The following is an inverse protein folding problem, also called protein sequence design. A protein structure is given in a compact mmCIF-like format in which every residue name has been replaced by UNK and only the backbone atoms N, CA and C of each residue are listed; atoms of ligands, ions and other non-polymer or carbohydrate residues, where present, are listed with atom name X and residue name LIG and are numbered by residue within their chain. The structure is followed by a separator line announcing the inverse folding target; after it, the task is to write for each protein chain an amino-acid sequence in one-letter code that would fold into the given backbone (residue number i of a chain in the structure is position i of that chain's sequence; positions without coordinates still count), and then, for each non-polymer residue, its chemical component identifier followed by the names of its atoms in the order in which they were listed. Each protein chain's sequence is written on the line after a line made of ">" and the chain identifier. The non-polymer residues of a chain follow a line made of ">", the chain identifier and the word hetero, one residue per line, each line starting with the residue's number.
data_IF_377477549366
#
_entry.id   IF_377477549366
#
_cell.length_a   1.000
_cell.length_b   1.000
_cell.length_c   1.000
_cell.angle_alpha   90.00
_cell.angle_beta   90.00
_cell.angle_gamma   90.00
#
_symmetry.space_group_name_H-M   'P 1'
#
loop_
_entity.id
_entity.type
_entity.pdbx_description
1 polymer ?
#
# COMPACT_ATOMS: atom_id res chain seq x y z
N UNK A 1 1.43 27.10 -29.69
CA UNK A 1 1.31 25.70 -29.09
C UNK A 1 1.13 24.58 -30.32
N UNK A 2 1.11 24.66 -31.61
CA UNK A 2 1.16 23.47 -33.02
C UNK A 2 2.89 22.90 -32.65
N UNK A 3 4.02 23.28 -32.13
CA UNK A 3 4.86 22.22 -32.16
C UNK A 3 5.54 21.56 -31.12
N UNK A 4 4.78 22.15 -30.18
CA UNK A 4 4.95 20.82 -29.19
C UNK A 4 5.25 19.19 -29.08
N UNK A 5 3.97 19.10 -29.82
CA UNK A 5 2.99 17.85 -29.83
C UNK A 5 4.08 17.00 -31.06
N UNK A 6 4.41 17.53 -32.04
CA UNK A 6 5.22 17.39 -32.34
C UNK A 6 6.37 16.67 -32.09
N UNK A 7 7.31 17.65 -31.30
CA UNK A 7 8.20 17.70 -30.68
C UNK A 7 8.23 16.10 -29.93
N UNK A 8 7.35 16.34 -28.74
CA UNK A 8 6.98 15.13 -27.84
C UNK A 8 6.55 13.72 -28.75
N UNK A 9 5.88 13.85 -29.63
CA UNK A 9 5.71 12.15 -30.56
C UNK A 9 7.51 11.71 -31.07
N UNK A 10 7.96 12.61 -31.47
CA UNK A 10 9.57 12.49 -32.10
C UNK A 10 10.35 11.78 -30.98
N UNK A 11 10.18 13.20 -29.77
CA UNK A 11 10.98 12.47 -28.51
C UNK A 11 10.45 10.91 -28.35
N UNK A 12 9.42 10.88 -27.87
CA UNK A 12 8.68 9.22 -27.43
C UNK A 12 9.04 8.14 -28.39
N UNK A 13 9.12 8.28 -29.57
CA UNK A 13 9.76 7.67 -30.41
C UNK A 13 10.79 6.82 -30.85
N UNK A 14 11.94 7.58 -30.03
CA UNK A 14 12.99 7.70 -29.45
C UNK A 14 13.67 7.14 -28.76
N UNK A 15 12.62 6.83 -27.46
CA UNK A 15 12.97 6.64 -26.42
C UNK A 15 13.12 5.13 -26.28
N UNK A 16 14.21 4.51 -25.67
CA UNK A 16 14.25 2.81 -25.54
C UNK A 16 13.61 2.86 -24.33
N UNK A 17 13.72 1.15 -23.71
CA UNK A 17 13.55 0.36 -22.72
C UNK A 17 14.58 0.95 -21.60
N UNK A 18 14.00 1.29 -20.65
CA UNK A 18 14.92 1.65 -19.25
C UNK A 18 15.31 0.24 -18.36
N UNK A 19 16.84 -0.10 -18.65
CA UNK A 19 17.28 -1.16 -18.27
C UNK A 19 17.23 -2.14 -17.08
N UNK A 20 16.42 -2.92 -16.65
CA UNK A 20 15.73 -3.40 -15.29
C UNK A 20 16.60 -4.35 -15.08
N UNK A 21 17.53 -4.25 -13.99
CA UNK A 21 18.28 -5.17 -13.24
C UNK A 21 17.63 -6.24 -12.44
N UNK A 22 17.78 -7.95 -13.67
CA UNK A 22 17.34 -9.03 -13.03
C UNK A 22 18.11 -9.72 -12.01
N UNK A 23 17.08 -9.39 -10.41
CA UNK A 23 18.14 -9.90 -9.55
C UNK A 23 18.58 -11.57 -9.88
N UNK A 24 19.89 -11.82 -9.25
CA UNK A 24 20.38 -12.98 -9.24
C UNK A 24 20.01 -13.95 -9.16
N UNK A 25 19.20 -14.02 -7.48
CA UNK A 25 18.47 -14.56 -7.35
C UNK A 25 17.09 -15.03 -7.40
N UNK A 26 16.56 -16.33 -6.63
CA UNK A 26 15.16 -16.70 -7.43
C UNK A 26 14.02 -15.53 -6.54
N UNK A 27 12.94 -16.02 -7.58
CA UNK A 27 11.61 -14.60 -6.50
C UNK A 27 11.36 -14.95 -5.18
N UNK A 28 11.57 -16.46 -5.02
CA UNK A 28 11.57 -17.01 -3.21
C UNK A 28 12.66 -16.17 -2.66
N UNK A 29 13.92 -16.15 -2.58
CA UNK A 29 14.56 -15.30 -2.29
C UNK A 29 14.86 -13.41 -1.54
N UNK A 30 13.68 -12.91 -2.42
CA UNK A 30 13.77 -11.96 -2.31
C UNK A 30 12.41 -11.52 -2.22
N UNK A 31 11.02 -12.50 -1.94
CA UNK A 31 9.55 -12.38 -1.99
C UNK A 31 9.66 -11.75 -0.04
N UNK A 32 8.82 -11.29 -0.02
CA UNK A 32 8.45 -10.79 0.89
C UNK A 32 9.74 -10.07 1.85
N UNK A 33 11.25 -9.77 0.91
CA UNK A 33 12.15 -9.24 1.75
C UNK A 33 11.81 -7.14 2.89
N UNK A 34 11.23 -6.86 1.88
CA UNK A 34 10.63 -5.51 2.82
C UNK A 34 9.31 -5.47 3.89
N UNK A 35 8.78 -6.63 3.62
CA UNK A 35 8.05 -6.39 5.06
C UNK A 35 8.24 -7.93 6.13
N UNK A 36 7.50 -6.83 7.32
CA UNK A 36 7.81 -7.47 8.61
C UNK A 36 6.88 -8.22 8.84
N UNK A 37 7.16 -9.70 8.10
CA UNK A 37 6.37 -10.66 7.95
C UNK A 37 6.46 -11.66 9.20
N UNK A 38 5.42 -12.52 9.32
CA UNK A 38 5.84 -13.84 10.37
C UNK A 38 7.27 -14.13 10.91
N UNK A 39 7.75 -14.58 9.58
CA UNK A 39 9.35 -14.93 10.01
C UNK A 39 10.22 -14.08 10.18
N UNK A 40 9.92 -13.08 10.11
CA UNK A 40 11.09 -11.78 10.66
C UNK A 40 9.86 -11.32 12.13
N UNK A 41 9.03 -11.09 12.52
CA UNK A 41 8.35 -11.10 13.55
C UNK A 41 9.17 -11.88 14.57
N UNK A 42 9.48 -13.35 14.25
CA UNK A 42 9.90 -14.79 15.24
C UNK A 42 11.68 -14.29 15.18
N UNK A 43 12.31 -13.65 14.44
CA UNK A 43 13.69 -13.36 14.46
C UNK A 43 13.85 -12.14 15.30
N UNK A 44 13.11 -11.00 15.04
CA UNK A 44 13.03 -9.86 15.87
C UNK A 44 12.64 -9.66 17.09
N UNK A 45 11.54 -10.50 17.22
CA UNK A 45 10.58 -10.30 18.74
C UNK A 45 11.12 -11.42 19.84
N UNK A 46 10.97 -11.13 20.91
CA UNK A 46 10.69 -11.86 22.16
C UNK A 46 9.68 -13.08 22.29
N UNK A 47 9.81 -14.53 22.30
CA UNK A 47 9.04 -15.75 21.98
C UNK A 47 7.64 -15.45 22.54
N UNK A 48 7.37 -14.33 23.61
CA UNK A 48 6.49 -13.73 24.12
C UNK A 48 5.29 -12.80 23.17
N UNK A 49 6.14 -12.05 23.42
CA UNK A 49 5.31 -10.97 22.51
C UNK A 49 5.16 -11.63 20.99
N UNK A 50 6.03 -12.18 19.96
CA UNK A 50 5.56 -12.87 19.20
C UNK A 50 4.17 -13.53 19.29
N UNK A 51 4.04 -15.02 20.09
CA UNK A 51 3.07 -15.37 20.56
C UNK A 51 1.95 -14.32 20.74
N UNK A 52 2.15 -13.20 21.59
CA UNK A 52 1.08 -12.53 21.69
C UNK A 52 0.85 -11.80 20.66
N UNK A 53 1.25 -11.42 19.70
CA UNK A 53 1.36 -10.86 17.92
C UNK A 53 0.64 -11.41 17.06
N UNK A 54 1.11 -12.81 17.53
CA UNK A 54 0.33 -14.06 16.42
C UNK A 54 -1.49 -14.32 16.53
N UNK A 55 -1.17 -14.51 17.85
CA UNK A 55 -3.07 -14.48 18.74
C UNK A 55 -3.71 -12.74 18.10
N UNK A 56 -3.11 -11.93 18.72
CA UNK A 56 -3.30 -11.02 17.77
C UNK A 56 -3.97 -10.56 16.67
N UNK A 57 -3.26 -10.80 15.65
CA UNK A 57 -3.45 -11.24 13.80
C UNK A 57 -4.92 -12.13 14.16
N UNK A 58 -4.18 -13.88 14.63
CA UNK A 58 -5.17 -14.66 13.95
C UNK A 58 -6.52 -15.14 14.67
N UNK A 59 -6.50 -14.14 15.85
CA UNK A 59 -7.65 -14.50 16.74
C UNK A 59 -8.65 -13.26 17.00
N UNK A 60 -7.84 -11.62 16.69
CA UNK A 60 -8.27 -10.82 17.04
C UNK A 60 -7.96 -10.19 18.64
N UNK A 61 -6.97 -10.75 19.17
CA UNK A 61 -6.67 -10.97 20.71
C UNK A 61 -6.23 -9.20 21.18
N UNK A 62 -6.64 -8.80 22.09
CA UNK A 62 -5.78 -7.11 22.14
C UNK A 62 -4.95 -7.18 22.67
N UNK A 63 -4.11 -6.24 21.62
CA UNK A 63 -2.29 -5.85 22.32
C UNK A 63 -2.59 -5.36 23.44
N UNK A 64 -1.84 -5.59 24.77
CA UNK A 64 -1.38 -5.10 25.19
C UNK A 64 -0.22 -3.59 25.39
N UNK A 65 -0.38 -2.71 26.12
CA UNK A 65 1.18 -2.29 25.88
C UNK A 65 2.34 -2.18 25.99
N UNK A 66 2.94 -2.53 26.97
CA UNK A 66 4.03 -3.38 27.26
C UNK A 66 4.26 -4.41 25.92
N UNK A 67 3.21 -5.31 25.49
CA UNK A 67 3.76 -5.96 24.47
C UNK A 67 3.95 -5.05 22.96
N UNK A 68 2.97 -4.14 22.87
CA UNK A 68 3.74 -3.04 21.57
C UNK A 68 4.70 -2.34 22.09
N UNK A 69 5.09 -1.83 23.03
CA UNK A 69 6.89 -1.21 23.24
C UNK A 69 7.77 -2.77 23.16
N UNK A 70 7.52 -3.70 23.42
CA UNK A 70 8.47 -4.61 22.48
C UNK A 70 8.30 -4.73 20.91
N UNK A 71 7.24 -4.89 20.02
CA UNK A 71 6.61 -5.25 18.85
C UNK A 71 7.31 -3.60 18.04
N UNK A 72 7.36 -2.31 18.97
CA UNK A 72 7.82 -1.31 18.22
C UNK A 72 9.45 -1.50 18.32
N UNK A 73 10.03 -1.81 19.50
CA UNK A 73 11.43 -2.03 19.40
C UNK A 73 12.18 -3.10 18.10
N UNK A 74 11.65 -4.00 18.19
CA UNK A 74 11.75 -5.45 17.28
C UNK A 74 11.40 -4.65 15.74
N UNK A 75 10.56 -3.81 15.33
CA UNK A 75 10.33 -3.44 14.17
C UNK A 75 10.95 -2.12 14.00
N UNK A 76 11.19 -1.67 14.80
CA UNK A 76 12.43 -0.46 14.58
C UNK A 76 13.81 -0.93 13.99
N UNK A 77 14.15 -2.21 14.96
CA UNK A 77 15.81 -2.63 15.04
C UNK A 77 15.32 -3.70 13.34
N UNK A 78 14.57 -4.11 12.97
CA UNK A 78 14.31 -4.89 11.77
C UNK A 78 14.71 -3.57 10.02
N UNK A 79 13.72 -2.53 11.13
CA UNK A 79 13.79 -1.22 9.68
C UNK A 79 15.04 -0.42 9.85
N UNK A 80 15.36 0.06 10.62
CA UNK A 80 17.15 0.10 10.69
C UNK A 80 18.35 -1.08 9.84
N UNK A 81 17.95 -1.99 10.63
CA UNK A 81 19.14 -3.40 9.43
C UNK A 81 18.21 -3.17 8.30
N UNK A 82 17.45 -2.66 7.75
CA UNK A 82 17.19 -2.08 6.33
C UNK A 82 17.68 -1.02 5.94
N UNK A 83 17.91 0.43 6.30
CA UNK A 83 18.50 1.42 6.38
C UNK A 83 17.57 2.31 6.32
N UNK A 84 16.26 1.74 6.83
CA UNK A 84 15.04 3.00 6.96
C UNK A 84 15.16 4.03 7.95
N UNK A 85 15.23 5.41 7.41
CA UNK A 85 15.31 6.56 8.40
C UNK A 85 14.20 7.09 8.42
N UNK A 86 12.77 7.08 8.44
CA UNK A 86 11.30 7.20 8.90
C UNK A 86 10.40 6.39 9.28
N UNK A 87 9.76 6.47 9.41
CA UNK A 87 8.18 5.44 9.51
C UNK A 87 6.97 6.48 9.52
N UNK A 88 5.71 6.25 8.58
CA UNK A 88 4.72 6.70 8.21
C UNK A 88 3.73 6.04 8.88
N UNK A 89 2.35 6.25 9.43
CA UNK A 89 1.09 5.48 9.53
C UNK A 89 0.31 5.69 8.06
N UNK A 90 0.61 4.55 7.63
CA UNK A 90 0.33 4.09 6.07
C UNK A 90 -1.27 3.99 5.99
N UNK A 91 -2.26 4.80 5.64
CA UNK A 91 -3.91 4.41 5.43
C UNK A 91 -4.60 5.15 4.60
N UNK A 92 -5.63 4.59 4.12
CA UNK A 92 -6.67 4.61 2.70
C UNK A 92 -7.57 5.61 3.07
N UNK A 93 -7.88 7.07 3.46
CA UNK A 93 -8.82 7.89 3.98
C UNK A 93 -9.85 7.87 2.45
N UNK A 94 -10.73 8.50 3.03
CA UNK A 94 -12.27 8.91 1.75
C UNK A 94 -11.90 9.63 1.14
N UNK A 95 -10.63 9.45 0.25
CA UNK A 95 -10.28 10.93 -1.13
C UNK A 95 -9.57 9.53 -1.72
N UNK A 96 -10.14 9.21 -1.93
CA UNK A 96 -9.73 7.65 -3.58
C UNK A 96 -7.94 7.53 -3.51
N UNK A 97 -7.18 8.06 -2.21
CA UNK A 97 -5.63 7.55 -2.26
C UNK A 97 -5.49 7.18 -1.17
N UNK A 98 -3.95 7.20 -1.00
CA UNK A 98 -3.52 6.98 0.58
C UNK A 98 -2.64 8.11 0.99
N UNK A 99 -2.78 8.06 2.41
CA UNK A 99 -2.28 9.24 2.80
C UNK A 99 -0.77 8.34 3.86
N UNK A 100 -0.24 9.66 3.95
CA UNK A 100 1.20 9.00 5.13
C UNK A 100 1.91 10.65 5.11
N UNK A 101 2.28 10.57 6.66
CA UNK A 101 3.18 11.76 7.11
C UNK A 101 4.26 10.91 7.58
N UNK A 102 5.43 11.20 7.20
CA UNK A 102 6.31 10.59 7.69
C UNK A 102 7.23 11.66 8.81
N UNK A 103 7.73 10.87 9.73
CA UNK A 103 8.06 11.16 10.63
C UNK A 103 9.58 10.24 10.90
N UNK A 104 10.59 11.16 11.82
CA UNK A 104 12.16 10.53 11.70
C UNK A 104 12.08 9.64 12.74
N UNK A 105 12.89 8.51 12.51
CA UNK A 105 13.18 8.00 13.98
C UNK A 105 13.83 8.67 14.49
N UNK A 106 14.61 9.81 14.50
CA UNK A 106 15.47 10.61 15.69
C UNK A 106 15.08 11.85 16.30
N UNK A 107 15.14 11.52 17.98
CA UNK A 107 14.64 12.65 18.21
C UNK A 107 15.82 13.20 19.10
N UNK A 108 16.11 14.62 19.63
CA UNK A 108 16.73 15.16 20.54
C UNK A 108 17.14 14.93 21.45
N UNK A 109 17.82 14.15 22.05
CA UNK A 109 18.21 13.92 23.73
C UNK A 109 18.33 15.08 24.77
N UNK A 110 18.09 16.50 24.51
CA UNK A 110 18.40 17.03 25.29
C UNK A 110 19.56 17.65 25.44
N UNK A 111 20.65 17.29 25.26
CA UNK A 111 21.64 17.18 25.77
C UNK A 111 22.73 17.75 24.52
N UNK A 112 22.59 17.58 23.06
CA UNK A 112 23.09 18.06 22.16
C UNK A 112 23.39 17.22 20.84
N UNK A 113 22.62 15.78 21.56
CA UNK A 113 22.92 14.63 20.91
C UNK A 113 21.61 14.25 20.51
N UNK A 114 21.16 13.01 19.31
CA UNK A 114 20.35 12.27 18.85
C UNK A 114 20.20 10.88 19.24
N UNK A 115 19.18 10.63 19.59
CA UNK A 115 18.70 9.62 19.77
C UNK A 115 17.56 8.94 19.15
N UNK A 116 17.58 7.54 18.86
CA UNK A 116 16.31 7.00 17.81
C UNK A 116 15.91 6.59 18.71
N UNK A 117 14.38 7.08 18.23
CA UNK A 117 12.57 6.70 19.62
C UNK A 117 11.90 5.74 18.40
N UNK A 118 11.37 4.91 18.92
CA UNK A 118 10.19 4.41 18.01
C UNK A 118 9.19 3.46 19.28
N UNK A 119 8.64 4.42 19.99
CA UNK A 119 7.60 3.14 21.40
C UNK A 119 6.55 2.92 20.71
N UNK A 120 5.82 1.91 21.45
CA UNK A 120 4.61 1.09 21.23
C UNK A 120 3.21 2.00 20.90
N UNK A 121 3.71 3.14 21.92
CA UNK A 121 2.60 4.59 21.97
C UNK A 121 2.59 4.81 20.24
N UNK A 122 3.64 5.45 19.31
CA UNK A 122 4.05 5.83 18.43
C UNK A 122 3.55 4.57 17.26
N UNK A 123 3.52 3.38 17.47
CA UNK A 123 2.90 2.35 16.96
C UNK A 123 1.49 2.08 17.18
N UNK A 124 1.11 2.09 17.90
CA UNK A 124 -0.49 1.66 18.58
C UNK A 124 -1.47 3.09 17.87
N UNK A 125 -0.62 4.21 18.17
CA UNK A 125 -1.88 5.20 18.05
C UNK A 125 -0.71 6.38 17.10
N UNK A 126 -1.62 7.38 16.33
CA UNK A 126 -0.82 8.46 15.92
C UNK A 126 -1.96 9.34 16.45
N UNK A 127 -2.16 10.79 16.29
CA UNK A 127 -2.39 11.80 16.33
C UNK A 127 -1.99 12.59 14.75
N UNK A 128 -2.12 11.95 13.70
CA UNK A 128 -2.16 12.34 12.49
C UNK A 128 -2.78 13.68 12.58
N UNK A 129 -2.56 15.05 11.28
CA UNK A 129 -2.93 16.39 11.50
C UNK A 129 -3.95 15.99 10.33
N UNK A 130 -5.43 16.19 11.06
CA UNK A 130 -6.82 15.64 10.18
C UNK A 130 -7.40 17.11 9.78
N UNK A 131 -6.77 17.95 9.93
CA UNK A 131 -7.39 19.39 9.46
C UNK A 131 -8.15 19.03 7.77
N UNK A 132 -7.58 18.49 6.98
CA UNK A 132 -7.17 18.52 5.74
C UNK A 132 -8.66 16.94 5.65
N UNK A 133 -8.90 16.65 6.10
CA UNK A 133 -9.30 14.99 5.97
C UNK A 133 -11.03 15.05 6.27
N UNK A 134 -12.35 14.97 5.83
CA UNK A 134 -12.70 14.53 4.37
C UNK A 134 -12.20 15.37 3.13
N UNK A 135 -12.23 16.68 3.83
CA UNK A 135 -13.30 18.08 3.13
C UNK A 135 -12.64 19.26 3.72
N UNK A 136 -10.69 19.82 3.40
CA UNK A 136 -9.95 20.59 3.77
C UNK A 136 -10.83 21.64 3.86
N UNK A 137 -10.72 22.88 5.40
CA UNK A 137 -10.87 23.69 5.74
C UNK A 137 -12.22 24.12 5.81
N UNK A 138 -13.33 23.17 6.24
CA UNK A 138 -14.76 23.31 6.74
C UNK A 138 -15.11 23.26 7.90
N UNK A 139 -13.76 22.45 8.70
CA UNK A 139 -14.05 22.20 10.42
C UNK A 139 -13.62 23.02 11.10
N UNK A 140 -14.14 23.56 12.28
CA UNK A 140 -13.28 24.06 13.31
C UNK A 140 -12.14 22.78 13.49
N UNK A 141 -11.08 23.71 13.43
CA UNK A 141 -10.20 23.03 14.13
C UNK A 141 -9.73 22.23 14.94
N UNK A 142 -10.14 22.47 15.83
CA UNK A 142 -10.19 21.55 17.52
C UNK A 142 -11.41 20.16 17.00
N UNK A 143 -12.27 19.99 15.86
CA UNK A 143 -12.88 19.37 15.48
C UNK A 143 -12.67 17.77 14.44
N UNK A 144 -11.90 18.82 13.82
CA UNK A 144 -10.96 17.92 12.66
C UNK A 144 -9.58 17.26 13.08
N UNK A 145 -9.69 16.51 14.69
CA UNK A 145 -8.50 15.76 14.98
C UNK A 145 -9.56 14.21 14.83
N UNK A 146 -7.97 13.42 14.07
CA UNK A 146 -8.17 12.07 13.64
C UNK A 146 -7.12 11.22 14.10
N UNK A 147 -7.97 10.23 14.23
CA UNK A 147 -6.70 9.18 15.49
C UNK A 147 -6.40 8.03 14.11
N UNK A 148 -5.03 7.72 14.23
CA UNK A 148 -4.91 6.71 13.19
C UNK A 148 -4.55 5.57 14.42
N UNK A 149 -5.16 4.16 13.99
CA UNK A 149 -4.64 3.54 14.82
C UNK A 149 -4.19 1.87 14.11
N UNK A 150 -2.57 1.36 14.50
CA UNK A 150 -2.45 0.18 13.54
C UNK A 150 -3.10 -1.00 13.88
N UNK A 151 -3.44 -1.62 12.27
CA UNK A 151 -3.88 -3.16 12.10
C UNK A 151 -2.78 -3.77 12.05
N UNK A 152 -2.68 -5.13 13.04
CA UNK A 152 -1.73 -6.08 13.07
C UNK A 152 -1.71 -6.93 11.93
N UNK A 153 -2.79 -6.81 11.44
CA UNK A 153 -3.44 -8.21 10.44
C UNK A 153 -2.83 -7.62 8.96
N UNK A 154 -2.77 -6.77 8.97
CA UNK A 154 -1.53 -6.05 7.33
C UNK A 154 -0.15 -5.85 7.96
N UNK A 155 0.99 -6.67 7.60
CA UNK A 155 2.13 -6.41 8.53
C UNK A 155 2.51 -5.32 7.62
N UNK A 156 3.59 -4.99 8.53
CA UNK A 156 4.38 -3.33 8.20
C UNK A 156 5.46 -3.70 7.52
N UNK A 157 5.52 -2.58 6.28
CA UNK A 157 6.51 -2.86 5.12
C UNK A 157 7.67 -1.75 4.87
N UNK A 158 7.87 -1.52 4.68
CA UNK A 158 9.28 -0.31 3.83
C UNK A 158 9.12 -0.14 2.57
N UNK A 159 8.86 1.17 2.22
CA UNK A 159 9.22 1.41 0.59
C UNK A 159 10.30 2.54 1.03
N UNK A 160 10.79 2.30 -0.36
CA UNK A 160 12.54 3.07 0.04
C UNK A 160 12.97 3.25 1.08
N UNK A 161 13.23 4.20 2.00
CA UNK A 161 13.41 4.80 3.43
C UNK A 161 12.64 4.60 4.67
N UNK A 162 11.70 4.28 4.07
CA UNK A 162 10.32 4.83 5.19
C UNK A 162 9.57 3.31 5.71
N UNK A 163 9.35 2.94 6.84
CA UNK A 163 8.50 2.08 7.54
C UNK A 163 6.81 2.73 7.44
N UNK A 164 6.33 1.68 6.61
CA UNK A 164 5.19 2.00 6.38
C UNK A 164 4.42 0.83 7.52
N UNK A 165 3.37 1.38 8.04
CA UNK A 165 2.75 1.32 9.47
C UNK A 165 1.06 1.21 9.35
N UNK A 166 0.34 -0.36 8.16
CA UNK A 166 -0.76 -0.29 7.60
C UNK A 166 -1.75 0.33 9.24
N UNK A 167 -2.54 1.53 9.35
CA UNK A 167 -3.53 1.63 9.93
C UNK A 167 -5.27 2.28 9.50
N UNK A 168 -6.21 1.75 10.83
CA UNK A 168 -7.31 2.19 10.21
C UNK A 168 -7.24 4.10 10.47
N UNK A 169 -8.17 4.98 10.31
CA UNK A 169 -8.00 6.29 10.75
C UNK A 169 -9.22 6.76 10.96
N UNK A 170 -9.79 7.19 12.05
CA UNK A 170 -11.12 7.50 13.03
C UNK A 170 -11.16 9.05 13.49
N UNK A 171 -11.99 9.85 13.09
CA UNK A 171 -12.32 10.64 13.72
C UNK A 171 -11.96 10.61 15.26
N UNK A 172 -12.14 11.82 15.99
CA UNK A 172 -12.16 11.78 17.69
C UNK A 172 -14.33 11.98 18.00
N UNK A 173 -14.63 11.94 17.47
CA UNK A 173 -16.03 11.33 17.00
C UNK A 173 -16.52 9.90 17.24
N UNK A 174 -15.43 9.17 16.35
CA UNK A 174 -15.67 7.92 16.22
C UNK A 174 -16.06 7.55 14.95
N UNK A 175 -16.14 8.30 13.98
CA UNK A 175 -16.28 7.81 12.51
C UNK A 175 -15.29 7.47 11.99
N UNK A 176 -15.74 6.39 11.20
CA UNK A 176 -14.31 6.09 10.40
C UNK A 176 -14.19 6.89 9.13
N UNK A 177 -12.89 7.44 8.96
CA UNK A 177 -12.57 8.14 7.97
C UNK A 177 -11.90 7.67 6.90
N UNK A 178 -11.78 6.54 6.58
CA UNK A 178 -11.06 5.65 6.12
C UNK A 178 -11.87 4.24 5.23
N UNK A 179 -11.35 3.60 4.10
CA UNK A 179 -11.62 2.55 3.99
C UNK A 179 -11.76 1.21 4.74
N UNK A 180 -10.61 1.27 5.26
CA UNK A 180 -10.10 -0.10 6.07
C UNK A 180 -11.11 -0.28 7.36
N UNK A 181 -11.47 0.43 8.54
CA UNK A 181 -12.06 0.20 9.14
C UNK A 181 -13.83 0.05 8.54
N UNK A 182 -13.89 0.40 8.16
CA UNK A 182 -15.41 0.08 7.29
C UNK A 182 -15.13 -2.04 6.73
N UNK A 183 -14.54 -2.20 5.70
CA UNK A 183 -14.07 -3.24 5.32
C UNK A 183 -13.74 -4.62 6.93
N UNK A 184 -12.70 -4.00 7.46
CA UNK A 184 -12.80 -5.14 8.67
C UNK A 184 -14.29 -5.04 9.31
N UNK A 185 -15.07 -4.44 9.71
CA UNK A 185 -16.48 -4.59 10.32
C UNK A 185 -17.50 -5.11 9.01
N UNK A 186 -17.42 -5.12 8.15
CA UNK A 186 -17.77 -5.71 7.22
C UNK A 186 -17.58 -7.02 6.91
N UNK A 187 -15.87 -7.71 6.47
CA UNK A 187 -15.35 -9.24 7.20
C UNK A 187 -16.48 -9.76 8.17
N UNK A 188 -16.00 -9.24 9.46
CA UNK A 188 -16.20 -9.55 10.92
C UNK A 188 -17.97 -9.89 10.73
N UNK A 189 -18.39 -9.09 10.53
CA UNK A 189 -20.15 -9.60 10.08
C UNK A 189 -20.57 -10.57 9.25
N UNK A 190 -19.92 -10.46 8.36
CA UNK A 190 -20.01 -11.81 7.47
C UNK A 190 -19.20 -13.27 7.53
N UNK A 191 -18.19 -12.81 8.42
CA UNK A 191 -17.03 -14.12 9.28
C UNK A 191 -18.72 -14.72 10.05
N UNK A 192 -18.97 -13.83 11.01
CA UNK A 192 -19.70 -14.13 11.90
C UNK A 192 -21.10 -14.78 11.47
N UNK A 193 -22.08 -14.27 10.50
CA UNK A 193 -22.76 -15.09 9.72
C UNK A 193 -23.05 -16.13 8.79
N UNK A 194 -21.62 -16.19 8.39
CA UNK A 194 -21.75 -17.35 7.72
C UNK A 194 -20.75 -18.68 8.54
N UNK A 195 -20.03 -18.22 9.67
CA UNK A 195 -19.90 -19.57 10.58
C UNK A 195 -21.34 -20.17 11.27
N UNK A 196 -22.31 -18.86 11.79
CA UNK A 196 -23.43 -19.65 12.43
C UNK A 196 -24.23 -21.01 11.34
N UNK A 197 -23.75 -20.22 10.15
CA UNK A 197 -24.58 -21.25 8.84
C UNK A 197 -23.94 -22.17 8.47
N UNK A 198 -22.42 -22.16 8.55
CA UNK A 198 -21.85 -23.38 8.76
C UNK A 198 -21.79 -24.44 9.77
N UNK A 199 -22.20 -24.27 10.51
CA UNK A 199 -22.62 -25.15 11.81
C UNK A 199 -24.06 -25.68 11.58
N UNK A 200 -24.40 -25.32 11.10
CA UNK A 200 -25.54 -26.55 10.34
C UNK A 200 -24.72 -28.12 9.75
N UNK A 201 -23.99 -27.92 9.36
CA UNK A 201 -23.17 -28.89 8.41
C UNK A 201 -21.84 -29.50 9.29
N UNK A 202 -21.26 -28.66 9.80
CA UNK A 202 -20.33 -29.44 10.62
C UNK A 202 -19.98 -28.25 12.03
N UNK A 203 -20.19 -28.59 13.09
CA UNK A 203 -20.42 -27.91 14.37
C UNK A 203 -18.85 -27.41 14.90
N UNK A 204 -17.63 -27.67 14.19
CA UNK A 204 -16.29 -27.57 14.46
C UNK A 204 -15.97 -26.08 13.67
N UNK A 205 -16.59 -25.99 12.74
CA UNK A 205 -16.56 -24.62 11.87
C UNK A 205 -16.31 -23.28 12.99
N UNK A 206 -14.98 -23.05 13.28
CA UNK A 206 -14.70 -21.45 14.11
C UNK A 206 -14.64 -19.78 13.74
N UNK A 207 -14.58 -20.21 11.82
CA UNK A 207 -14.15 -18.69 11.52
C UNK A 207 -14.64 -19.46 9.92
N UNK A 208 -14.89 -18.37 9.19
CA UNK A 208 -14.89 -18.38 7.63
C UNK A 208 -14.10 -17.26 7.13
N UNK A 209 -12.86 -16.91 6.25
CA UNK A 209 -12.31 -16.33 5.68
C UNK A 209 -12.58 -16.11 4.13
N UNK A 210 -12.89 -14.56 4.19
CA UNK A 210 -13.26 -14.58 2.82
C UNK A 210 -12.27 -13.99 1.88
N UNK A 211 -11.41 -14.38 0.79
CA UNK A 211 -10.23 -14.18 -0.21
C UNK A 211 -10.63 -13.23 -0.99
N UNK A 212 -9.88 -12.34 -1.53
CA UNK A 212 -10.09 -11.40 -2.26
C UNK A 212 -8.99 -11.42 -3.39
N UNK A 213 -9.52 -12.15 -4.82
CA UNK A 213 -8.33 -12.16 -6.52
C UNK A 213 -8.80 -10.92 -7.00
N UNK A 214 -8.52 -9.85 -7.00
CA UNK A 214 -8.44 -8.76 -8.00
C UNK A 214 -7.11 -8.83 -9.18
N UNK A 215 -8.07 -8.44 -10.61
CA UNK A 215 -7.71 -8.04 -11.39
C UNK A 215 -7.28 -6.32 -12.10
N UNK A 216 -5.66 -6.11 -12.30
CA UNK A 216 -5.70 -4.70 -11.90
C UNK A 216 -5.71 -4.52 -13.62
N UNK A 217 -6.84 -3.85 -14.64
CA UNK A 217 -5.99 -3.04 -15.78
C UNK A 217 -5.90 -1.64 -15.83
N UNK A 218 -4.39 -1.28 -16.80
CA UNK A 218 -4.30 -0.01 -16.39
C UNK A 218 -3.80 0.29 -18.16
N UNK A 219 -3.97 1.71 -18.53
CA UNK A 219 -3.52 2.31 -19.46
C UNK A 219 -1.76 3.31 -19.21
N UNK A 220 -1.20 3.07 -19.96
CA UNK A 220 0.32 3.44 -20.08
C UNK A 220 0.13 4.50 -21.03
N UNK A 221 0.70 5.86 -20.78
CA UNK A 221 0.84 6.79 -21.97
C UNK A 221 2.64 7.48 -21.53
N UNK A 222 3.47 7.45 -22.79
CA UNK A 222 4.33 8.46 -22.74
C UNK A 222 4.65 9.49 -22.14
N UNK A 223 4.81 9.54 -20.67
CA UNK A 223 4.94 10.98 -20.07
C UNK A 223 5.12 12.61 -21.12
N UNK A 224 5.62 12.47 -21.90
CA UNK A 224 5.34 13.37 -22.56
C UNK A 224 4.62 13.47 -23.30
N UNK A 225 3.63 12.80 -23.74
CA UNK A 225 2.65 12.88 -24.64
C UNK A 225 1.31 12.83 -23.27
N UNK A 226 1.65 12.34 -22.82
CA UNK A 226 0.42 12.56 -21.18
C UNK A 226 0.57 14.17 -20.89
N UNK A 227 1.69 15.06 -20.47
CA UNK A 227 2.07 16.75 -20.52
C UNK A 227 1.85 17.59 -21.46
N UNK A 228 1.95 16.99 -22.78
CA UNK A 228 0.95 17.37 -23.87
C UNK A 228 -0.64 17.89 -24.23
N UNK A 229 -1.16 16.73 -22.99
CA UNK A 229 -2.69 16.87 -22.90
C UNK A 229 -3.31 17.21 -21.26
N UNK A 230 -3.40 18.62 -21.55
CA UNK A 230 -3.91 19.26 -20.15
C UNK A 230 -5.03 18.87 -19.63
N UNK A 231 -6.22 18.29 -20.29
CA UNK A 231 -7.04 17.25 -20.20
C UNK A 231 -7.05 15.95 -19.25
N UNK A 232 -5.81 15.73 -19.99
CA UNK A 232 -5.45 14.12 -19.62
C UNK A 232 -4.88 14.46 -18.36
N UNK A 233 -3.69 15.55 -17.91
CA UNK A 233 -2.98 15.37 -16.98
C UNK A 233 -4.00 16.18 -15.88
N UNK A 234 -4.63 16.74 -15.96
CA UNK A 234 -6.04 17.73 -14.77
C UNK A 234 -7.56 16.58 -14.35
N UNK A 235 -7.46 15.88 -15.13
CA UNK A 235 -8.55 15.08 -15.23
C UNK A 235 -8.54 13.78 -14.91
N UNK A 236 -7.34 13.46 -15.63
CA UNK A 236 -7.11 11.70 -15.68
C UNK A 236 -7.81 11.05 -17.04
N UNK A 237 -8.73 11.65 -17.83
CA UNK A 237 -9.41 10.97 -18.68
C UNK A 237 -8.96 12.18 -19.82
N UNK A 238 -9.12 11.56 -21.13
CA UNK A 238 -9.61 12.39 -22.35
C UNK A 238 -10.60 13.37 -22.12
N UNK A 239 -11.43 14.41 -22.61
CA UNK A 239 -12.09 15.21 -22.67
C UNK A 239 -12.54 15.56 -24.16
N UNK A 240 -11.99 15.43 -24.54
CA UNK A 240 -12.09 15.51 -26.21
C UNK A 240 -11.20 14.79 -26.72
N UNK A 241 -11.46 14.21 -28.14
CA UNK A 241 -10.21 13.72 -29.13
C UNK A 241 -11.08 12.67 -29.96
N UNK A 242 -11.26 12.70 -31.64
CA UNK A 242 -11.73 12.04 -32.19
C UNK A 242 -11.64 9.52 -31.56
N UNK A 243 -12.63 9.32 -31.74
CA UNK A 243 -11.94 8.12 -31.74
C UNK A 243 -11.07 7.43 -32.43
N UNK A 244 -10.14 6.45 -32.04
CA UNK A 244 -9.09 5.73 -32.70
C UNK A 244 -9.86 4.69 -33.83
N UNK A 245 -9.39 4.75 -35.33
CA UNK A 245 -9.55 4.15 -35.85
C UNK A 245 -10.64 3.04 -36.10
N UNK A 246 -9.60 1.96 -34.98
CA UNK A 246 -9.82 0.74 -34.54
C UNK A 246 -10.28 0.55 -33.66
N UNK A 247 -10.85 1.33 -32.61
CA UNK A 247 -10.90 0.92 -31.42
C UNK A 247 -11.13 -0.04 -30.50
N UNK A 248 -12.25 -0.95 -30.24
CA UNK A 248 -11.92 -1.93 -29.24
C UNK A 248 -11.59 -3.19 -30.30
N UNK A 249 -11.77 -3.10 -31.86
CA UNK A 249 -11.72 -3.80 -32.48
C UNK A 249 -10.73 -4.53 -33.41
N UNK A 250 -9.63 -4.16 -32.54
CA UNK A 250 -8.10 -5.17 -32.27
C UNK A 250 -7.94 -6.21 -32.02
N UNK A 251 -9.07 -7.27 -32.00
CA UNK A 251 -8.85 -8.69 -31.59
C UNK A 251 -7.63 -9.15 -31.61
N UNK A 252 -6.89 -8.79 -32.44
CA UNK A 252 -5.36 -9.42 -32.04
C UNK A 252 -4.20 -8.86 -31.34
N UNK A 253 -5.19 -7.70 -30.10
CA UNK A 253 -4.28 -7.38 -29.09
C UNK A 253 -4.39 -7.59 -28.13
N UNK A 254 -5.39 -8.61 -28.08
CA UNK A 254 -5.50 -9.16 -26.13
C UNK A 254 -4.17 -10.46 -26.35
N UNK A 255 -3.03 -10.40 -25.68
CA UNK A 255 -2.09 -11.09 -25.54
C UNK A 255 -0.92 -11.14 -26.59
N UNK A 256 -1.39 -9.86 -27.84
CA UNK A 256 -0.42 -9.40 -28.23
C UNK A 256 0.69 -9.18 -28.14
N UNK A 257 1.62 -9.25 -29.00
CA UNK A 257 3.45 -8.57 -28.51
C UNK A 257 3.37 -7.36 -27.52
N UNK A 258 3.92 -7.35 -26.65
CA UNK A 258 3.94 -6.17 -25.48
C UNK A 258 5.61 -5.43 -25.77
N UNK A 259 4.97 -3.93 -26.17
CA UNK A 259 5.86 -3.27 -26.79
C UNK A 259 7.47 -2.90 -25.05
N UNK A 260 8.49 -3.24 -26.15
CA UNK A 260 9.99 -3.27 -24.98
C UNK A 260 10.08 -2.39 -23.86
N UNK A 261 9.48 -1.03 -24.45
CA UNK A 261 9.37 -0.37 -22.66
C UNK A 261 8.05 -0.43 -21.89
N UNK A 262 6.60 -1.26 -22.13
CA UNK A 262 6.02 -1.58 -21.45
C UNK A 262 6.32 -2.71 -20.70
N UNK A 263 7.35 -4.08 -21.74
CA UNK A 263 7.83 -5.08 -21.13
C UNK A 263 8.64 -4.90 -19.98
N UNK A 264 9.75 -4.09 -19.90
CA UNK A 264 10.61 -3.55 -18.68
C UNK A 264 10.04 -2.91 -17.85
N UNK A 265 9.00 -1.91 -17.96
CA UNK A 265 8.08 -1.49 -16.72
C UNK A 265 7.46 -2.38 -16.33
N UNK A 266 6.63 -3.24 -16.61
CA UNK A 266 6.10 -4.73 -15.89
C UNK A 266 6.77 -5.84 -15.34
N UNK A 267 8.26 -5.76 -15.85
CA UNK A 267 9.21 -6.39 -15.17
C UNK A 267 9.70 -5.99 -14.01
N UNK A 268 10.17 -4.65 -13.89
CA UNK A 268 10.05 -3.80 -12.72
C UNK A 268 9.26 -3.79 -11.51
N UNK A 269 7.89 -3.14 -12.46
CA UNK A 269 6.74 -3.63 -11.39
C UNK A 269 6.85 -4.65 -10.59
N UNK A 270 6.98 -5.98 -11.63
CA UNK A 270 6.59 -7.33 -10.55
C UNK A 270 7.84 -7.75 -9.20
N UNK A 271 8.84 -7.32 -9.82
CA UNK A 271 10.26 -7.41 -8.82
C UNK A 271 9.95 -6.82 -7.79
N UNK A 272 9.49 -5.42 -7.71
CA UNK A 272 9.30 -4.60 -6.56
C UNK A 272 8.15 -5.55 -6.18
N UNK A 273 6.86 -5.72 -6.91
CA UNK A 273 5.35 -5.80 -6.48
C UNK A 273 6.24 -7.71 -5.22
N UNK A 274 6.94 -8.04 -6.18
CA UNK A 274 7.07 -9.89 -4.94
C UNK A 274 8.26 -9.10 -3.85
N UNK A 275 8.94 -7.80 -3.96
CA UNK A 275 9.76 -7.51 -2.27
C UNK A 275 8.90 -6.99 -1.60
N UNK A 276 7.96 -6.12 -1.95
CA UNK A 276 6.83 -6.15 -0.98
C UNK A 276 5.63 -7.41 -0.61
N UNK A 277 5.95 -8.46 -1.29
CA UNK A 277 5.20 -9.81 -0.78
C UNK A 277 3.58 -9.60 -1.21
N UNK A 278 3.50 -9.05 -2.46
CA UNK A 278 2.35 -9.03 -3.67
C UNK A 278 2.62 -10.08 -4.28
N UNK A 279 2.19 -11.26 -4.50
CA UNK A 279 2.23 -12.28 -5.33
C UNK A 279 1.41 -12.14 -6.66
N UNK A 280 2.05 -11.08 -7.26
CA UNK A 280 1.58 -10.90 -9.06
C UNK A 280 2.08 -12.29 -10.03
N UNK A 281 0.82 -12.57 -10.76
CA UNK A 281 0.70 -14.03 -10.86
C UNK A 281 0.52 -13.68 -12.58
N UNK A 282 -0.12 -13.04 -13.43
CA UNK A 282 -0.12 -13.01 -14.50
C UNK A 282 -0.01 -11.30 -15.07
N UNK A 283 0.43 -11.31 -16.41
CA UNK A 283 0.57 -9.98 -17.03
C UNK A 283 0.46 -10.27 -18.60
N UNK A 284 -0.38 -9.28 -19.03
CA UNK A 284 -0.72 -9.39 -20.28
C UNK A 284 -1.14 -7.84 -20.89
N UNK A 285 -1.02 -7.81 -22.63
CA UNK A 285 -1.92 -6.51 -22.78
C UNK A 285 -3.62 -6.89 -22.93
N UNK A 286 -4.17 -6.10 -23.26
CA UNK A 286 -5.70 -6.01 -22.93
C UNK A 286 -6.27 -5.47 -24.41
N UNK A 287 -7.44 -5.72 -24.64
CA UNK A 287 -7.90 -5.62 -25.80
C UNK A 287 -7.87 -3.91 -26.36
N UNK A 288 -7.82 -3.32 -25.21
CA UNK A 288 -7.27 -1.82 -25.47
C UNK A 288 -6.01 -1.22 -25.98
N UNK A 289 -5.78 -0.48 -26.78
CA UNK A 289 -4.62 -0.06 -27.52
C UNK A 289 -4.35 1.03 -26.50
N UNK A 290 -3.12 1.28 -26.22
CA UNK A 290 -2.43 1.94 -25.09
C UNK A 290 -2.16 3.41 -26.20
#
# INVERSE_FOLDING_TARGET
>A
MSKLRFRVVETAFKKKAVEVATPAERPSEYFAKYVFNKEKMFKYLPSKVYNALIDAIDNGAPLDRSIADEVAAGMKKWAIEMGVTHYTHWFAPLTEGTAEKHDAFVEHDGKGGMMEEFTGKLLVQQEPDASSFPNGGIRNTFEARGYSAWDPSSPAFIVDDTLCIPTVFIAYTGEALDYKAPLLKALRAVDKAAVDVCRYFNPEVKKVVAYLGWEQEYFLVDEGLYAARPDLLMTGRTLMGHDSAKNQQLEDHYFGAIPTRVAAFMKDLEIEALKLGIPVKTRHNEVAPN
#
